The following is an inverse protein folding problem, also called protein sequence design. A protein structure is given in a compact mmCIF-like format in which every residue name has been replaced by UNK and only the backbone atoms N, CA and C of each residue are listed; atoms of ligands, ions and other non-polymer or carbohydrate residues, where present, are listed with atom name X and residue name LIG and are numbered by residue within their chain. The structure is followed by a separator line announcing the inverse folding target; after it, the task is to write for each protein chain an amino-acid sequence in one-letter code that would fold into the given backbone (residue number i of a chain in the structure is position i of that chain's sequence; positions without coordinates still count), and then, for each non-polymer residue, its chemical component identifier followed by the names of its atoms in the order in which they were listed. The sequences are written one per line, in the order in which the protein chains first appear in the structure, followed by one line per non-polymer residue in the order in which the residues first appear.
data_IF_348300176225
#
_entry.id   IF_348300176225
#
_cell.length_a   1.000
_cell.length_b   1.000
_cell.length_c   1.000
_cell.angle_alpha   90.00
_cell.angle_beta   90.00
_cell.angle_gamma   90.00
#
_symmetry.space_group_name_H-M   'P 1'
#
loop_
_entity.id
_entity.type
_entity.pdbx_description
1 polymer ?
#
# COMPACT_ATOMS: atom_id res chain seq x y z
N UNK A 1 -27.27 60.70 -16.62
CA UNK A 1 -26.24 60.40 -15.93
C UNK A 1 -26.20 58.61 -16.66
N UNK A 2 -25.30 57.84 -17.11
CA UNK A 2 -25.52 56.83 -17.57
C UNK A 2 -25.05 56.21 -16.62
N UNK A 3 -25.73 55.35 -15.78
CA UNK A 3 -25.64 54.60 -14.86
C UNK A 3 -24.82 53.44 -15.36
N UNK A 4 -23.36 53.10 -14.94
CA UNK A 4 -21.88 52.16 -15.31
C UNK A 4 -22.80 50.49 -15.01
N UNK A 5 -23.34 50.03 -16.06
CA UNK A 5 -23.61 48.55 -15.99
C UNK A 5 -22.38 47.97 -15.20
N UNK A 6 -22.44 47.60 -13.90
CA UNK A 6 -21.62 46.74 -13.22
C UNK A 6 -21.75 45.42 -13.26
N UNK A 7 -20.99 44.52 -13.98
CA UNK A 7 -20.98 42.88 -13.89
C UNK A 7 -20.38 42.19 -12.88
N UNK A 8 -21.22 41.03 -12.56
CA UNK A 8 -20.26 40.20 -11.64
C UNK A 8 -20.61 38.86 -12.33
N UNK A 9 -19.17 38.41 -12.44
CA UNK A 9 -18.66 36.48 -12.93
C UNK A 9 -19.38 35.72 -11.86
N UNK A 10 -19.90 34.68 -12.10
CA UNK A 10 -20.46 33.64 -11.28
C UNK A 10 -19.27 33.19 -10.20
N UNK A 11 -17.98 33.39 -10.47
CA UNK A 11 -16.79 33.60 -9.08
C UNK A 11 -17.16 34.98 -8.38
N UNK A 12 -17.90 35.54 -9.23
CA UNK A 12 -17.84 36.92 -7.99
C UNK A 12 -19.33 36.65 -6.82
N UNK A 13 -20.56 35.92 -7.74
CA UNK A 13 -21.51 35.73 -6.65
C UNK A 13 -21.21 34.64 -6.05
N UNK A 14 -20.32 33.90 -5.99
CA UNK A 14 -19.81 32.27 -5.16
C UNK A 14 -19.06 33.65 -3.77
N UNK A 15 -18.27 34.55 -4.07
CA UNK A 15 -17.63 35.17 -2.82
C UNK A 15 -18.58 35.77 -1.75
N UNK A 16 -19.73 36.58 -2.67
CA UNK A 16 -20.88 36.86 -1.92
C UNK A 16 -21.72 35.83 -0.82
N UNK A 17 -21.62 34.61 -0.72
CA UNK A 17 -22.26 33.85 -0.74
C UNK A 17 -23.55 32.82 -1.25
N UNK A 18 -23.40 33.32 -2.45
CA UNK A 18 -24.40 32.47 -3.89
C UNK A 18 -24.15 31.20 -3.64
N UNK A 19 -24.87 30.51 -4.13
CA UNK A 19 -24.73 29.16 -4.56
C UNK A 19 -25.52 28.60 -5.90
N UNK A 20 -25.03 27.66 -6.55
CA UNK A 20 -25.06 27.07 -7.89
C UNK A 20 -27.14 27.01 -7.80
N UNK A 21 -27.21 26.56 -6.55
CA UNK A 21 -28.98 26.56 -6.42
C UNK A 21 -29.59 27.98 -6.53
N UNK A 22 -29.26 28.80 -5.85
CA UNK A 22 -29.53 29.78 -5.49
C UNK A 22 -29.84 31.12 -6.44
N UNK A 23 -28.23 30.83 -7.53
CA UNK A 23 -28.68 31.49 -8.62
C UNK A 23 -29.68 30.99 -9.77
N UNK A 24 -29.58 29.81 -9.89
CA UNK A 24 -30.82 29.23 -10.95
C UNK A 24 -31.95 29.62 -10.08
N UNK A 25 -32.28 29.06 -8.78
CA UNK A 25 -33.97 29.92 -8.47
C UNK A 25 -34.07 31.01 -8.29
N UNK A 26 -33.30 32.03 -8.08
CA UNK A 26 -33.21 33.17 -7.85
C UNK A 26 -32.83 34.57 -8.76
N UNK A 27 -31.50 34.22 -9.33
CA UNK A 27 -31.56 34.94 -10.37
C UNK A 27 -31.79 33.99 -11.72
N UNK A 28 -32.26 33.52 -12.05
CA UNK A 28 -32.35 32.79 -13.42
C UNK A 28 -31.54 33.16 -14.36
N UNK A 29 -31.03 33.11 -15.53
CA UNK A 29 -30.55 32.73 -16.79
C UNK A 29 -30.13 34.59 -16.33
N UNK A 30 -28.41 34.50 -16.74
CA UNK A 30 -27.37 35.84 -16.81
C UNK A 30 -27.82 36.55 -18.06
N UNK A 31 -27.29 37.72 -17.24
CA UNK A 31 -27.87 39.08 -18.23
C UNK A 31 -26.88 39.86 -19.57
N UNK A 32 -25.72 38.81 -19.45
CA UNK A 32 -25.07 38.30 -20.61
C UNK A 32 -24.18 37.35 -20.54
N UNK A 33 -24.41 36.57 -21.19
CA UNK A 33 -24.02 35.39 -21.91
C UNK A 33 -22.86 34.73 -22.94
N UNK A 34 -21.44 34.32 -23.16
CA UNK A 34 -20.84 34.57 -24.22
C UNK A 34 -19.91 33.57 -24.25
N UNK A 35 -18.94 33.47 -24.78
CA UNK A 35 -17.62 33.29 -25.21
C UNK A 35 -15.99 33.99 -24.95
N UNK A 36 -15.34 33.64 -24.26
CA UNK A 36 -14.54 34.53 -24.09
C UNK A 36 -13.39 34.32 -24.92
N UNK A 37 -12.92 35.13 -26.04
CA UNK A 37 -12.47 35.44 -27.27
C UNK A 37 -10.65 35.47 -26.66
N UNK A 38 -10.20 35.97 -25.83
CA UNK A 38 -9.27 35.52 -25.07
C UNK A 38 -8.70 34.16 -24.16
N UNK A 39 -9.67 33.76 -23.79
CA UNK A 39 -9.66 32.40 -22.88
C UNK A 39 -10.58 31.33 -23.08
N UNK A 40 -9.92 30.31 -24.28
CA UNK A 40 -10.20 28.51 -24.88
C UNK A 40 -11.16 28.05 -23.63
N UNK A 41 -12.26 28.06 -23.57
CA UNK A 41 -12.86 27.57 -22.23
C UNK A 41 -13.99 27.16 -23.30
N UNK A 42 -14.60 25.79 -22.51
CA UNK A 42 -15.67 25.05 -22.97
C UNK A 42 -17.37 25.63 -22.83
N UNK A 43 -16.91 25.97 -21.48
CA UNK A 43 -18.04 27.23 -20.27
C UNK A 43 -18.21 28.24 -21.23
N UNK A 44 -19.15 28.67 -21.42
CA UNK A 44 -19.17 30.25 -21.54
C UNK A 44 -19.50 30.93 -20.17
N UNK A 45 -19.04 32.14 -20.25
CA UNK A 45 -18.93 33.32 -19.50
C UNK A 45 -20.43 34.07 -19.19
N UNK A 46 -20.72 33.58 -17.92
CA UNK A 46 -21.97 33.86 -17.34
C UNK A 46 -21.59 35.32 -16.38
N UNK A 47 -22.66 36.43 -16.51
CA UNK A 47 -22.25 37.67 -16.12
C UNK A 47 -23.54 38.47 -15.42
N UNK A 48 -23.84 38.86 -14.37
CA UNK A 48 -24.85 38.91 -13.98
C UNK A 48 -24.87 40.55 -13.05
N UNK A 49 -25.73 41.17 -13.50
CA UNK A 49 -26.07 42.75 -13.42
C UNK A 49 -25.72 42.61 -11.80
N UNK A 50 -24.97 43.50 -11.10
CA UNK A 50 -24.92 43.68 -9.58
C UNK A 50 -25.94 44.54 -9.61
N UNK A 51 -26.67 45.10 -10.03
CA UNK A 51 -28.10 46.16 -9.10
C UNK A 51 -29.27 44.92 -9.23
N UNK A 52 -28.78 43.96 -10.26
CA UNK A 52 -30.12 42.76 -10.04
C UNK A 52 -29.90 42.07 -8.75
N UNK A 53 -28.39 41.66 -8.63
CA UNK A 53 -27.93 41.11 -7.85
C UNK A 53 -28.25 41.34 -6.24
N UNK A 54 -27.97 42.61 -6.02
CA UNK A 54 -28.50 43.39 -4.74
C UNK A 54 -29.67 43.65 -4.56
N UNK A 55 -30.70 43.58 -5.69
CA UNK A 55 -32.11 43.18 -5.56
C UNK A 55 -32.80 42.35 -5.02
N UNK A 56 -32.31 41.04 -5.59
CA UNK A 56 -32.50 40.03 -5.00
C UNK A 56 -31.96 39.67 -3.44
N UNK A 57 -30.69 39.84 -3.13
CA UNK A 57 -29.98 40.18 -1.89
C UNK A 57 -31.13 40.50 -0.75
N UNK A 58 -31.75 41.80 -1.11
CA UNK A 58 -32.46 42.24 0.19
C UNK A 58 -34.41 41.70 0.00
N UNK A 59 -33.91 40.52 -0.77
CA UNK A 59 -35.73 39.94 -0.63
C UNK A 59 -35.38 39.22 0.75
N UNK A 60 -36.59 38.81 1.43
CA UNK A 60 -36.90 37.50 2.21
C UNK A 60 -36.29 36.33 1.98
N UNK A 61 -36.77 35.83 0.77
CA UNK A 61 -36.17 34.66 0.11
C UNK A 61 -34.97 34.43 -0.19
N UNK A 62 -34.47 35.77 -0.30
CA UNK A 62 -32.73 35.50 -0.47
C UNK A 62 -32.49 35.33 0.94
N UNK A 63 -32.48 35.69 1.90
CA UNK A 63 -32.33 35.71 3.89
C UNK A 63 -32.39 34.26 3.45
N UNK A 64 -33.75 33.11 3.12
CA UNK A 64 -34.26 32.40 3.67
C UNK A 64 -33.77 31.50 3.17
N UNK A 65 -33.10 31.40 1.57
CA UNK A 65 -32.13 30.58 0.55
C UNK A 65 -31.23 30.47 1.61
N UNK A 66 -30.47 31.80 1.97
CA UNK A 66 -29.27 31.95 1.81
C UNK A 66 -28.98 31.02 3.86
N UNK A 67 -29.79 31.23 4.70
CA UNK A 67 -30.04 30.46 5.53
C UNK A 67 -29.94 28.72 5.88
N UNK A 68 -31.18 28.46 5.00
CA UNK A 68 -31.04 27.02 4.54
C UNK A 68 -30.24 26.31 3.89
N UNK A 69 -29.15 26.94 2.94
CA UNK A 69 -27.73 26.70 2.82
C UNK A 69 -27.40 26.57 3.25
N UNK A 70 -27.05 27.59 4.56
CA UNK A 70 -26.02 27.62 5.84
C UNK A 70 -26.23 26.08 6.59
N UNK A 71 -27.48 26.04 6.68
CA UNK A 71 -27.57 25.30 8.05
C UNK A 71 -28.00 23.38 7.24
N UNK A 72 -28.11 23.45 6.03
CA UNK A 72 -27.50 22.06 4.87
C UNK A 72 -25.91 22.34 4.97
N UNK A 73 -25.16 23.14 4.90
CA UNK A 73 -23.74 23.02 4.26
C UNK A 73 -22.98 23.06 6.45
N UNK A 74 -23.76 23.44 7.19
CA UNK A 74 -23.16 22.93 8.42
C UNK A 74 -24.04 21.55 8.96
N UNK A 75 -25.21 21.32 8.92
CA UNK A 75 -25.32 19.54 9.17
C UNK A 75 -24.60 18.88 7.97
N UNK A 76 -23.75 18.88 7.20
CA UNK A 76 -22.88 18.15 6.46
C UNK A 76 -21.36 17.94 7.03
N UNK A 77 -21.11 18.97 7.46
CA UNK A 77 -19.92 19.35 7.99
C UNK A 77 -19.94 18.25 9.46
N UNK A 78 -20.76 18.65 9.81
CA UNK A 78 -21.17 18.08 10.91
C UNK A 78 -21.59 16.59 10.60
N UNK A 79 -22.43 16.04 9.96
CA UNK A 79 -22.41 14.40 9.82
C UNK A 79 -20.92 14.19 9.17
N UNK A 80 -20.20 14.91 7.94
CA UNK A 80 -18.69 14.35 8.02
C UNK A 80 -18.08 14.48 9.01
N UNK A 81 -17.67 15.51 10.57
CA UNK A 81 -17.12 15.20 10.88
C UNK A 81 -17.46 13.87 12.34
N UNK A 82 -19.04 13.59 12.41
CA UNK A 82 -19.26 12.25 13.00
C UNK A 82 -18.78 10.80 12.38
N UNK A 83 -18.78 10.79 11.12
CA UNK A 83 -18.32 9.88 10.34
C UNK A 83 -16.46 9.69 10.22
N UNK A 84 -16.22 10.87 10.53
CA UNK A 84 -14.70 11.11 10.95
C UNK A 84 -14.32 10.14 11.97
N UNK A 85 -15.15 10.59 13.35
CA UNK A 85 -14.77 10.05 14.52
C UNK A 85 -15.26 8.57 14.60
N UNK A 86 -16.49 8.65 14.18
CA UNK A 86 -16.54 7.01 14.28
C UNK A 86 -15.78 6.01 13.71
N UNK A 87 -14.79 6.46 12.58
CA UNK A 87 -13.67 5.44 11.77
C UNK A 87 -12.74 5.62 12.94
N UNK A 88 -11.93 7.00 13.46
CA UNK A 88 -11.27 7.20 14.43
C UNK A 88 -11.42 5.99 15.56
N UNK A 89 -12.60 6.21 16.23
CA UNK A 89 -12.85 5.14 16.94
C UNK A 89 -12.92 3.84 17.13
N UNK A 90 -13.61 3.48 15.91
CA UNK A 90 -13.17 1.57 15.57
C UNK A 90 -11.67 1.36 15.02
N UNK A 91 -10.92 2.14 14.51
CA UNK A 91 -9.63 2.23 14.12
C UNK A 91 -8.66 1.73 15.95
N UNK A 92 -9.41 3.00 16.54
CA UNK A 92 -8.49 2.75 18.09
C UNK A 92 -9.42 1.41 18.88
N UNK A 93 -10.30 1.04 18.54
CA UNK A 93 -11.08 -0.10 19.27
C UNK A 93 -10.42 -1.61 18.83
N UNK A 94 -10.27 -1.54 17.13
CA UNK A 94 -9.92 -3.05 16.60
C UNK A 94 -8.70 -3.56 16.71
N UNK A 95 -8.64 -4.81 17.74
CA UNK A 95 -7.28 -4.91 18.10
C UNK A 95 -6.35 -5.29 16.93
N UNK A 96 -5.38 -4.95 16.64
CA UNK A 96 -3.72 -5.45 15.41
C UNK A 96 -3.46 -6.22 15.95
N UNK A 97 -3.76 -7.63 15.26
CA UNK A 97 -3.45 -9.29 15.61
C UNK A 97 -2.31 -9.49 14.30
N UNK A 98 -1.48 -9.09 14.67
CA UNK A 98 -0.58 -9.29 14.12
C UNK A 98 0.54 -11.01 14.30
N UNK A 99 1.16 -11.54 13.16
CA UNK A 99 1.30 -12.74 13.01
C UNK A 99 2.37 -13.32 13.94
N UNK A 100 2.33 -14.00 14.57
CA UNK A 100 3.68 -14.77 15.54
C UNK A 100 4.47 -15.50 14.71
N UNK A 101 5.41 -15.04 14.28
CA UNK A 101 6.34 -16.25 13.23
C UNK A 101 7.73 -16.91 14.01
N UNK A 102 8.48 -17.76 13.89
CA UNK A 102 9.75 -18.09 14.00
C UNK A 102 10.55 -17.17 13.39
N UNK A 103 12.14 -16.94 13.62
CA UNK A 103 12.46 -16.20 13.05
C UNK A 103 12.80 -16.51 11.75
N UNK A 104 13.42 -17.34 11.23
CA UNK A 104 13.61 -17.97 10.38
C UNK A 104 12.69 -18.04 9.20
N UNK A 105 11.08 -18.31 9.69
CA UNK A 105 9.78 -18.18 8.53
C UNK A 105 9.62 -17.04 8.29
N UNK A 106 9.75 -15.80 9.39
CA UNK A 106 9.88 -14.58 8.99
C UNK A 106 10.58 -14.00 8.20
N UNK A 107 11.89 -14.61 8.21
CA UNK A 107 13.13 -14.19 7.03
C UNK A 107 13.15 -14.30 6.11
N UNK A 108 12.67 -15.97 5.87
CA UNK A 108 11.91 -16.41 4.75
C UNK A 108 11.25 -15.42 3.97
N UNK A 109 9.61 -15.21 4.60
CA UNK A 109 8.78 -14.80 4.34
C UNK A 109 9.01 -13.15 3.64
N UNK A 110 9.73 -12.68 4.49
CA UNK A 110 10.07 -11.26 4.47
C UNK A 110 10.86 -10.98 2.78
N UNK A 111 12.16 -12.00 2.62
CA UNK A 111 12.73 -12.34 1.56
C UNK A 111 11.94 -12.44 0.34
N UNK A 112 11.22 -13.73 0.02
CA UNK A 112 10.49 -14.21 -0.42
C UNK A 112 8.94 -12.84 -1.20
N UNK A 113 8.84 -12.25 -0.16
CA UNK A 113 8.14 -11.00 -0.34
C UNK A 113 8.83 -10.02 -0.85
N UNK A 114 9.67 -9.68 -0.64
CA UNK A 114 10.84 -9.04 -1.60
C UNK A 114 10.72 -8.89 -3.11
N UNK A 115 11.44 -10.58 -3.36
CA UNK A 115 11.29 -10.81 -4.66
C UNK A 115 10.29 -10.28 -5.69
N UNK A 116 9.56 -10.94 -4.96
CA UNK A 116 7.69 -10.61 -5.75
C UNK A 116 7.71 -9.13 -5.84
N UNK A 117 7.88 -8.36 -4.75
CA UNK A 117 7.64 -6.91 -5.23
C UNK A 117 9.13 -6.23 -6.45
N UNK A 118 10.05 -6.79 -6.43
CA UNK A 118 11.56 -6.47 -6.98
C UNK A 118 11.21 -7.31 -8.78
N UNK A 119 10.10 -7.47 -8.96
CA UNK A 119 9.87 -7.81 -10.96
C UNK A 119 11.21 -8.49 -11.14
N UNK A 120 11.36 -9.18 -10.36
CA UNK A 120 12.38 -10.21 -11.00
C UNK A 120 11.81 -11.79 -11.24
N UNK A 121 11.61 -12.41 -12.45
CA UNK A 121 11.52 -13.50 -12.85
C UNK A 121 11.13 -14.58 -11.52
N UNK A 122 10.13 -15.50 -11.37
CA UNK A 122 10.07 -16.70 -10.40
C UNK A 122 10.88 -17.49 -10.79
N UNK A 123 12.14 -18.04 -10.03
CA UNK A 123 12.96 -19.08 -10.35
C UNK A 123 11.81 -20.27 -10.96
N UNK A 124 12.32 -20.10 -12.19
CA UNK A 124 11.43 -21.10 -13.02
C UNK A 124 11.72 -22.41 -12.58
N UNK A 125 10.98 -23.46 -12.22
CA UNK A 125 11.39 -24.48 -11.80
C UNK A 125 12.68 -24.93 -12.53
N UNK A 126 13.74 -25.51 -12.00
CA UNK A 126 15.30 -25.99 -12.99
C UNK A 126 14.89 -26.77 -13.75
N UNK A 127 15.10 -27.02 -14.91
CA UNK A 127 15.10 -27.49 -15.61
C UNK A 127 15.17 -29.26 -15.21
N UNK A 128 14.99 -29.93 -14.10
CA UNK A 128 15.03 -31.42 -13.55
C UNK A 128 14.43 -32.55 -14.90
N UNK A 129 15.02 -32.41 -15.89
CA UNK A 129 14.59 -33.10 -17.20
C UNK A 129 14.68 -34.42 -16.37
N UNK A 130 13.05 -35.03 -16.95
CA UNK A 130 13.06 -36.10 -16.74
C UNK A 130 14.04 -37.31 -17.47
N UNK A 131 14.44 -37.35 -16.72
CA UNK A 131 15.27 -38.51 -17.79
C UNK A 131 14.04 -39.96 -18.47
N UNK A 132 13.65 -39.91 -19.62
CA UNK A 132 12.79 -40.36 -20.39
C UNK A 132 13.87 -41.68 -20.27
N UNK A 133 13.72 -42.75 -19.55
CA UNK A 133 14.14 -44.26 -19.86
C UNK A 133 13.37 -44.93 -20.46
N UNK A 134 12.90 -45.21 -21.59
CA UNK A 134 11.36 -46.33 -21.92
C UNK A 134 11.42 -47.09 -21.42
N UNK A 135 10.47 -47.84 -21.12
CA UNK A 135 10.17 -48.95 -20.54
C UNK A 135 10.46 -50.29 -21.77
N UNK A 136 11.67 -51.25 -21.12
CA UNK A 136 11.46 -52.23 -22.10
C UNK A 136 10.51 -53.11 -22.16
N UNK A 137 10.03 -53.41 -23.23
CA UNK A 137 8.84 -54.59 -23.32
C UNK A 137 8.89 -55.88 -22.86
N UNK A 138 8.74 -56.13 -21.79
CA UNK A 138 8.70 -58.25 -21.17
C UNK A 138 7.48 -58.53 -21.37
N UNK A 139 6.93 -59.82 -21.98
CA UNK A 139 5.56 -59.94 -22.16
C UNK A 139 5.45 -61.34 -21.16
N UNK A 140 4.12 -61.19 -20.55
CA UNK A 140 3.65 -61.54 -19.42
C UNK A 140 4.00 -63.37 -18.93
N UNK A 141 4.46 -63.46 -17.68
CA UNK A 141 4.47 -65.12 -17.92
C UNK A 141 3.68 -65.42 -16.59
N UNK A 142 2.27 -66.14 -17.04
CA UNK A 142 1.01 -66.65 -16.33
C UNK A 142 1.69 -67.97 -14.78
N UNK A 143 1.37 -67.18 -13.78
CA UNK A 143 1.47 -68.23 -12.83
C UNK A 143 0.53 -67.43 -11.24
N UNK A 144 -0.33 -68.20 -10.86
CA UNK A 144 -1.39 -68.30 -9.80
C UNK A 144 -1.14 -69.42 -9.30
N UNK A 145 -1.62 -69.35 -7.39
CA UNK A 145 -0.47 -69.08 -6.61
C UNK A 145 -0.62 -70.17 -5.72
N UNK A 146 0.07 -69.81 -4.26
CA UNK A 146 -0.32 -70.18 -2.94
C UNK A 146 0.96 -71.55 -2.36
N UNK A 147 1.09 -71.82 -1.28
CA UNK A 147 1.50 -70.73 0.07
C UNK A 147 2.92 -71.76 0.72
N UNK A 148 3.44 -71.01 1.79
CA UNK A 148 4.56 -71.31 2.48
C UNK A 148 5.25 -70.46 3.28
N UNK A 149 4.79 -70.42 4.70
CA UNK A 149 5.52 -70.15 5.69
C UNK A 149 6.08 -71.33 6.43
N UNK A 150 7.20 -71.03 6.91
CA UNK A 150 8.11 -70.58 7.48
C UNK A 150 9.45 -71.40 7.88
N UNK A 151 10.79 -70.46 7.84
CA UNK A 151 11.82 -70.65 8.33
C UNK A 151 12.88 -70.26 8.59
N UNK A 152 13.29 -70.77 10.06
CA UNK A 152 14.79 -69.82 11.13
C UNK A 152 15.79 -69.91 10.45
N UNK A 153 16.26 -68.82 10.42
CA UNK A 153 17.80 -69.04 10.16
C UNK A 153 18.56 -67.48 10.51
N UNK A 154 19.05 -67.21 11.10
CA UNK A 154 20.57 -66.28 11.81
C UNK A 154 21.74 -66.85 12.13
N UNK A 155 22.72 -66.26 12.44
CA UNK A 155 23.48 -65.44 11.60
C UNK A 155 24.54 -66.13 10.71
N UNK A 156 25.12 -65.66 9.70
CA UNK A 156 26.48 -65.76 8.61
C UNK A 156 27.48 -64.46 9.28
N UNK A 157 28.64 -64.81 9.51
CA UNK A 157 29.53 -63.81 9.98
C UNK A 157 30.39 -64.00 8.38
N UNK A 158 31.15 -62.54 8.33
CA UNK A 158 31.62 -61.85 6.95
C UNK A 158 32.38 -61.18 7.20
N UNK A 159 33.88 -61.25 7.54
CA UNK A 159 34.46 -59.73 8.23
C UNK A 159 35.32 -58.34 6.47
N UNK A 160 35.80 -58.07 7.12
CA UNK A 160 35.62 -56.54 6.23
C UNK A 160 36.71 -56.23 4.89
N UNK A 161 36.72 -56.16 4.28
CA UNK A 161 37.45 -55.99 2.75
C UNK A 161 37.99 -54.94 2.98
N UNK A 162 39.17 -54.45 2.99
CA UNK A 162 40.03 -52.82 3.43
C UNK A 162 40.73 -52.71 1.80
N UNK A 163 40.59 -51.39 1.63
CA UNK A 163 41.29 -50.72 0.32
C UNK A 163 41.38 -48.92 0.38
N UNK A 164 42.78 -48.84 0.79
CA UNK A 164 43.40 -47.14 1.29
C UNK A 164 43.69 -47.02 -0.23
N UNK A 165 44.38 -45.42 -0.03
CA UNK A 165 43.70 -44.09 -0.71
C UNK A 165 43.95 -43.41 -1.53
N UNK A 166 43.47 -42.14 -1.47
CA UNK A 166 43.86 -41.45 -3.18
C UNK A 166 44.22 -39.69 -2.60
N UNK A 167 45.53 -39.65 -2.54
CA UNK A 167 46.51 -38.99 -2.67
C UNK A 167 47.14 -37.36 -3.78
N UNK A 168 47.07 -36.13 -3.44
CA UNK A 168 47.39 -35.41 -4.24
C UNK A 168 46.70 -34.37 -4.05
N UNK A 169 47.50 -33.13 -4.46
CA UNK A 169 48.33 -32.78 -3.68
C UNK A 169 47.50 -31.16 -3.38
N UNK A 170 48.69 -29.92 -2.78
CA UNK A 170 47.92 -28.09 -2.16
C UNK A 170 48.79 -27.79 -3.44
N UNK A 171 48.42 -26.45 -2.82
CA UNK A 171 48.88 -25.31 -3.92
C UNK A 171 48.82 -24.01 -3.39
N UNK A 172 50.09 -23.05 -3.50
CA UNK A 172 50.64 -22.32 -2.30
C UNK A 172 49.75 -20.63 -2.33
N UNK A 173 49.74 -20.33 -1.27
CA UNK A 173 49.28 -19.15 -1.17
C UNK A 173 50.34 -17.80 -0.74
N UNK A 174 49.48 -16.59 -0.15
CA UNK A 174 50.29 -15.10 -0.10
C UNK A 174 50.03 -14.30 -1.26
N UNK A 175 50.48 -13.13 -0.85
CA UNK A 175 49.73 -12.67 0.13
C UNK A 175 49.21 -10.73 -0.90
N UNK A 176 48.16 -9.78 0.27
CA UNK A 176 48.03 -8.29 -0.22
C UNK A 176 48.58 -7.32 -1.06
N UNK A 177 47.63 -6.53 -1.47
CA UNK A 177 48.04 -5.21 -1.30
C UNK A 177 46.85 -4.80 -2.79
N UNK A 178 45.85 -3.70 -1.79
CA UNK A 178 45.97 -2.34 -1.73
C UNK A 178 45.40 -1.39 -2.99
N UNK A 179 44.19 -0.77 -2.72
CA UNK A 179 44.04 -0.34 -4.14
C UNK A 179 42.81 1.08 -3.89
N UNK A 180 42.65 1.84 -4.18
CA UNK A 180 41.69 3.17 -3.48
C UNK A 180 40.89 3.09 -5.09
N UNK A 181 39.55 3.11 -4.31
CA UNK A 181 38.53 3.82 -5.24
C UNK A 181 38.30 5.31 -5.04
N UNK A 182 38.87 6.49 -5.87
CA UNK A 182 38.39 7.38 -6.17
C UNK A 182 37.14 7.64 -7.10
N UNK A 183 36.06 8.33 -6.88
CA UNK A 183 34.54 8.36 -7.59
C UNK A 183 33.53 9.15 -6.72
N UNK A 184 33.91 10.42 -6.20
CA UNK A 184 32.99 11.84 -5.91
C UNK A 184 31.11 11.38 -5.82
N UNK A 185 30.33 12.73 -5.40
CA UNK A 185 29.81 12.34 -4.06
C UNK A 185 28.17 12.25 -4.50
N UNK A 186 27.05 12.46 -3.65
CA UNK A 186 25.91 13.02 -3.51
C UNK A 186 24.48 12.54 -3.51
N UNK A 187 23.70 12.11 -2.44
CA UNK A 187 22.40 12.31 -1.87
C UNK A 187 21.84 11.90 -0.92
N UNK A 188 22.13 12.34 0.09
CA UNK A 188 21.23 13.13 1.16
C UNK A 188 20.40 11.38 1.73
N UNK A 189 21.17 11.27 2.93
CA UNK A 189 20.59 10.55 4.31
C UNK A 189 20.20 9.13 4.56
N UNK A 190 20.89 8.89 6.39
CA UNK A 190 20.98 8.00 7.38
C UNK A 190 21.71 6.29 6.81
N UNK A 191 22.88 6.71 7.01
CA UNK A 191 23.66 5.67 6.75
C UNK A 191 23.77 4.75 8.41
N UNK A 192 22.97 4.50 8.96
CA UNK A 192 23.04 3.70 9.96
C UNK A 192 22.23 2.31 10.34
N UNK A 193 22.50 1.59 9.04
CA UNK A 193 22.21 0.66 8.69
C UNK A 193 22.16 -0.32 7.37
N UNK A 194 23.30 0.02 6.97
CA UNK A 194 23.16 0.12 5.39
C UNK A 194 24.08 -1.47 5.34
N UNK A 195 24.14 -2.64 5.99
CA UNK A 195 24.45 -3.82 6.28
C UNK A 195 23.41 -4.47 5.42
N UNK A 196 23.73 -5.83 4.89
CA UNK A 196 22.71 -7.08 4.79
C UNK A 196 21.55 -7.55 6.08
N UNK A 197 22.17 -7.04 7.12
CA UNK A 197 21.19 -7.45 8.59
C UNK A 197 19.78 -6.13 8.56
N UNK A 198 20.79 -5.11 8.03
CA UNK A 198 19.66 -4.24 7.99
C UNK A 198 18.56 -3.94 7.13
N UNK A 199 18.63 -4.40 5.86
CA UNK A 199 18.41 -4.85 4.29
C UNK A 199 17.05 -5.40 5.03
N UNK A 200 17.69 -6.72 5.71
CA UNK A 200 16.24 -7.48 6.17
C UNK A 200 15.51 -7.03 6.98
N UNK A 201 16.28 -6.38 8.18
CA UNK A 201 15.01 -6.19 9.07
C UNK A 201 14.05 -4.61 8.14
N UNK A 202 14.39 -3.81 7.42
CA UNK A 202 13.17 -3.06 6.62
C UNK A 202 12.66 -4.32 5.98
N UNK A 203 13.15 -5.58 5.31
CA UNK A 203 11.70 -6.06 4.68
C UNK A 203 10.58 -7.11 5.39
N UNK A 204 11.49 -7.43 6.72
CA UNK A 204 10.18 -7.80 7.40
C UNK A 204 9.43 -6.73 7.76
N UNK A 205 9.79 -5.78 8.37
CA UNK A 205 8.59 -4.62 8.38
C UNK A 205 7.63 -4.58 7.36
N UNK A 206 8.05 -4.79 6.33
CA UNK A 206 7.12 -4.53 5.18
C UNK A 206 6.25 -5.61 4.49
N UNK A 207 7.45 -6.83 4.98
CA UNK A 207 6.14 -7.90 4.99
C UNK A 207 5.15 -8.09 5.72
N UNK A 208 5.17 -7.73 6.89
CA UNK A 208 4.20 -7.48 8.41
C UNK A 208 3.49 -6.57 7.69
N UNK A 209 3.76 -5.05 7.51
CA UNK A 209 2.90 -4.61 6.87
C UNK A 209 2.36 -4.81 6.17
N UNK A 210 2.50 -5.77 4.73
CA UNK A 210 1.63 -5.95 3.32
C UNK A 210 0.72 -7.13 4.27
N UNK A 211 0.91 -8.14 4.96
CA UNK A 211 0.02 -9.25 5.77
C UNK A 211 -1.27 -8.07 6.71
N UNK A 212 -0.75 -7.04 6.98
CA UNK A 212 -1.40 -6.23 7.74
C UNK A 212 -2.33 -5.29 6.97
N UNK A 213 -2.21 -5.29 5.32
CA UNK A 213 -3.45 -4.37 4.57
C UNK A 213 -4.23 -4.67 5.00
N UNK A 214 -4.90 -5.96 5.47
CA UNK A 214 -6.24 -6.22 5.84
C UNK A 214 -6.83 -5.02 6.64
N UNK A 215 -6.14 -4.50 7.57
CA UNK A 215 -6.94 -3.70 8.37
C UNK A 215 -7.48 -2.14 7.25
N UNK A 216 -6.54 -2.11 6.05
CA UNK A 216 -7.05 -0.95 5.14
C UNK A 216 -8.66 -0.34 5.42
N UNK A 217 -9.57 -1.41 5.31
CA UNK A 217 -10.58 -1.92 5.08
C UNK A 217 -11.58 -0.79 6.43
N UNK A 218 -10.60 -0.88 7.53
CA UNK A 218 -11.45 0.50 8.45
C UNK A 218 -10.98 1.53 7.83
N UNK A 219 -10.83 1.68 6.82
CA UNK A 219 -10.66 3.27 6.01
C UNK A 219 -11.74 3.54 5.36
N UNK A 220 -13.03 2.16 4.64
CA UNK A 220 -13.98 2.38 4.18
C UNK A 220 -15.28 3.17 4.23
N UNK A 221 -15.33 3.52 5.30
CA UNK A 221 -16.13 4.32 5.45
C UNK A 221 -15.78 6.22 5.78
N UNK A 222 -14.80 6.35 4.86
CA UNK A 222 -14.14 7.71 4.66
C UNK A 222 -14.22 8.03 3.42
N UNK A 223 -15.12 8.30 3.23
CA UNK A 223 -15.22 9.64 1.52
C UNK A 223 -14.78 10.38 1.37
N UNK A 224 -13.77 11.00 0.61
CA UNK A 224 -13.34 12.38 0.10
C UNK A 224 -11.91 12.25 1.90
N UNK A 225 -11.44 13.54 1.28
CA UNK A 225 -10.09 13.65 1.81
C UNK A 225 -10.08 14.30 3.24
N UNK A 226 -11.22 14.52 3.95
CA UNK A 226 -11.24 15.17 5.29
C UNK A 226 -11.53 14.02 6.05
N UNK A 227 -10.41 13.98 7.22
CA UNK A 227 -9.69 12.83 8.12
C UNK A 227 -9.70 11.76 7.77
N UNK A 228 -9.32 11.18 6.50
CA UNK A 228 -8.66 9.80 5.45
C UNK A 228 -7.32 10.18 5.93
N UNK A 229 -7.04 10.88 5.67
CA UNK A 229 -4.98 11.00 5.86
C UNK A 229 -5.16 10.58 7.59
N UNK A 230 -5.93 11.62 8.02
CA UNK A 230 -5.51 11.05 9.69
C UNK A 230 -5.42 10.00 9.96
N UNK A 231 -6.73 9.25 9.42
CA UNK A 231 -6.84 7.68 9.95
C UNK A 231 -6.41 6.96 9.62
N UNK A 232 -5.32 7.11 8.25
CA UNK A 232 -3.85 6.44 7.55
C UNK A 232 -2.98 6.64 8.77
N UNK A 233 -2.79 8.33 9.00
CA UNK A 233 -1.72 8.28 10.18
C UNK A 233 -1.84 7.38 11.16
N UNK A 234 -2.82 7.19 11.72
CA UNK A 234 -3.30 6.63 12.84
C UNK A 234 -3.27 5.20 12.98
N UNK A 235 -4.19 4.61 12.26
CA UNK A 235 -4.00 3.27 11.39
C UNK A 235 -2.20 2.72 11.37
N UNK A 236 -1.06 3.32 10.37
CA UNK A 236 -0.15 3.15 9.83
C UNK A 236 0.62 3.44 11.43
N UNK A 237 0.21 4.54 12.40
CA UNK A 237 0.69 4.20 14.14
C UNK A 237 0.57 2.73 14.32
N UNK A 238 -0.68 2.56 14.31
CA UNK A 238 -1.02 1.55 15.03
C UNK A 238 -0.19 0.16 14.96
N UNK A 239 -0.16 0.13 13.74
CA UNK A 239 0.14 -0.74 12.49
C UNK A 239 1.76 -1.27 13.27
N UNK A 240 2.50 0.09 13.56
CA UNK A 240 3.80 -0.38 13.47
C UNK A 240 3.93 -0.51 15.47
N UNK A 241 3.41 -0.20 16.07
CA UNK A 241 3.39 -0.37 17.64
C UNK A 241 3.29 -1.50 17.31
N UNK A 242 2.24 -2.58 17.41
CA UNK A 242 1.84 -3.54 17.48
C UNK A 242 2.80 -4.49 17.14
N UNK A 243 3.92 -4.16 15.84
CA UNK A 243 4.69 -5.02 14.92
C UNK A 243 5.83 -5.07 15.70
N UNK A 244 6.23 -4.09 16.64
CA UNK A 244 7.12 -3.59 18.04
C UNK A 244 6.84 -3.93 19.00
N UNK A 245 5.18 -4.68 19.57
CA UNK A 245 5.14 -4.97 20.20
C UNK A 245 5.37 -6.59 20.23
N UNK A 246 5.44 -6.98 19.01
CA UNK A 246 5.00 -8.67 18.95
C UNK A 246 6.81 -8.93 18.12
N UNK A 247 7.60 -7.80 18.07
CA UNK A 247 8.92 -8.11 17.66
C UNK A 247 9.25 -7.18 17.97
N UNK A 248 10.14 -6.83 19.32
CA UNK A 248 10.79 -6.10 19.93
C UNK A 248 12.28 -5.55 18.82
N UNK A 249 12.97 -6.72 18.25
CA UNK A 249 13.93 -6.39 17.46
C UNK A 249 13.38 -5.12 16.75
N UNK A 250 12.40 -5.14 15.87
CA UNK A 250 11.82 -4.46 14.88
C UNK A 250 11.78 -3.14 15.41
N UNK A 251 11.85 -2.55 16.43
CA UNK A 251 11.22 -1.67 17.40
C UNK A 251 11.39 -0.45 16.89
N UNK A 252 12.92 -0.38 16.74
CA UNK A 252 13.86 0.62 16.20
C UNK A 252 13.62 1.24 14.72
N UNK A 253 13.42 -0.10 14.18
CA UNK A 253 12.91 0.29 12.70
C UNK A 253 11.60 0.74 12.01
N UNK A 254 10.32 0.92 13.13
CA UNK A 254 9.02 0.76 13.09
C UNK A 254 8.97 2.20 13.76
N UNK A 255 10.07 2.38 14.54
CA UNK A 255 9.42 4.06 14.79
C UNK A 255 10.77 5.13 14.17
N UNK A 256 11.70 4.78 13.64
CA UNK A 256 12.22 5.34 12.26
C UNK A 256 11.13 5.69 11.26
N UNK A 257 10.00 4.53 10.70
CA UNK A 257 9.09 5.28 10.30
C UNK A 257 7.84 5.67 10.46
N UNK A 258 7.85 5.81 11.77
CA UNK A 258 6.78 6.62 12.22
C UNK A 258 6.35 7.65 12.66
N UNK A 259 8.00 8.53 12.70
CA UNK A 259 8.31 9.69 12.65
C UNK A 259 8.30 10.05 11.32
#
# INVERSE_FOLDING_TARGET
MAERLTYLTFTGLRRRGWTDAMVRQLLGEPDVQGRDPRRWSVAPVRLYLLARVEAVERTPEFAACSAAAGRSAAAARAGAERRRQAVLATIRAEPIRVPVLPQAELERRAVRHRRLLGGGPAPAPGPGAPGSGAPGSGAPGSGAPAPGVPGSGAPGAGAPGAGAPGAGAPGPGAPRAGGGAAGVPGARGGAAGAGPAGALVRWQVDYLCHVLRRYDALLDGLFAATGRAEAERLLRRRVYEAIARAYPRLAAECARRTR
#
